data_IF_810418712796
#
_entry.id   IF_810418712796
#
_cell.length_a   1.000
_cell.length_b   1.000
_cell.length_c   1.000
_cell.angle_alpha   90.00
_cell.angle_beta   90.00
_cell.angle_gamma   90.00
#
_symmetry.space_group_name_H-M   'P 1'
#
loop_
_entity.id
_entity.type
_entity.pdbx_description
1 polymer ?
#
# COMPACT_ATOMS: atom_id res chain seq x y z
N UNK A 1 -20.76 -11.29 12.24
CA UNK A 1 -19.18 -12.38 12.47
C UNK A 1 -18.03 -11.46 12.94
N UNK A 2 -17.68 -11.67 14.29
CA UNK A 2 -16.51 -10.82 14.88
C UNK A 2 -15.22 -11.02 13.94
N UNK A 3 -14.77 -9.88 13.76
CA UNK A 3 -14.01 -9.14 12.99
C UNK A 3 -13.11 -9.86 13.18
N UNK A 4 -12.59 -10.54 14.65
CA UNK A 4 -11.55 -11.51 14.84
C UNK A 4 -11.17 -12.59 14.29
N UNK A 5 -12.34 -13.42 14.33
CA UNK A 5 -12.55 -14.65 13.41
C UNK A 5 -11.51 -14.21 11.88
N UNK A 6 -12.36 -13.96 10.97
CA UNK A 6 -11.71 -13.33 9.58
C UNK A 6 -10.31 -12.99 9.81
N UNK A 7 -10.12 -12.06 10.79
CA UNK A 7 -8.34 -11.53 10.80
C UNK A 7 -7.33 -12.97 10.77
N UNK A 8 -8.05 -13.58 11.92
CA UNK A 8 -7.20 -14.66 12.50
C UNK A 8 -7.31 -15.72 11.79
N UNK A 9 -7.97 -15.70 10.64
CA UNK A 9 -8.27 -16.82 9.29
C UNK A 9 -6.88 -16.46 8.21
N UNK A 10 -6.62 -14.75 8.47
CA UNK A 10 -5.90 -13.95 6.92
C UNK A 10 -4.56 -13.85 7.32
N UNK A 11 -4.66 -14.06 8.70
CA UNK A 11 -3.27 -13.71 9.44
C UNK A 11 -1.80 -14.65 8.42
N UNK A 12 -2.41 -15.69 8.23
CA UNK A 12 -1.00 -16.64 8.25
C UNK A 12 -1.43 -16.52 6.75
N UNK A 13 -1.54 -16.53 5.84
CA UNK A 13 -1.94 -16.24 4.04
C UNK A 13 -1.40 -14.68 3.91
N UNK A 14 -1.17 -13.67 5.06
CA UNK A 14 -0.57 -12.23 4.93
C UNK A 14 0.44 -12.56 5.32
N UNK A 15 1.13 -13.33 6.07
CA UNK A 15 1.89 -13.41 6.45
C UNK A 15 3.41 -13.64 5.57
N UNK A 16 2.44 -15.08 5.19
CA UNK A 16 3.50 -15.77 3.90
C UNK A 16 3.48 -14.72 2.15
N UNK A 17 2.48 -13.68 2.13
CA UNK A 17 2.55 -13.20 1.43
C UNK A 17 3.59 -11.90 1.30
N UNK A 18 3.50 -11.68 2.45
CA UNK A 18 4.86 -10.59 3.20
C UNK A 18 6.08 -10.92 2.72
N UNK A 19 6.29 -12.49 3.43
CA UNK A 19 7.85 -13.22 3.29
C UNK A 19 8.43 -13.46 2.21
N UNK A 20 6.82 -13.47 0.68
CA UNK A 20 7.51 -13.84 -0.51
C UNK A 20 8.29 -12.31 -0.91
N UNK A 21 7.82 -11.31 -0.36
CA UNK A 21 8.34 -9.88 -1.12
C UNK A 21 9.41 -9.52 0.14
N UNK A 22 10.04 -10.38 1.29
CA UNK A 22 10.96 -10.31 2.28
C UNK A 22 12.21 -10.06 1.57
N UNK A 23 13.09 -9.88 0.22
CA UNK A 23 13.98 -9.55 -0.39
C UNK A 23 14.34 -7.84 -0.76
N UNK A 24 13.50 -7.32 -0.54
CA UNK A 24 13.40 -6.00 -1.49
C UNK A 24 12.81 -6.10 -2.92
N UNK A 25 12.30 -6.84 -3.39
CA UNK A 25 11.45 -6.92 -4.57
C UNK A 25 10.44 -6.31 -4.81
N UNK A 26 10.31 -6.25 -6.10
CA UNK A 26 9.38 -5.32 -7.31
C UNK A 26 8.45 -6.26 -6.90
N UNK A 27 7.32 -5.76 -8.26
CA UNK A 27 5.79 -6.98 -7.83
C UNK A 27 5.13 -7.00 -9.78
N UNK A 28 4.50 -7.36 -9.89
CA UNK A 28 4.14 -7.54 -11.05
C UNK A 28 2.80 -8.36 -10.78
N UNK A 29 1.57 -8.58 -11.51
CA UNK A 29 0.50 -9.17 -11.50
C UNK A 29 0.33 -10.01 -12.90
N UNK A 30 -0.01 -11.37 -12.22
CA UNK A 30 -0.31 -12.28 -12.88
C UNK A 30 -1.06 -12.30 -14.47
N UNK A 31 0.05 -12.31 -15.75
CA UNK A 31 -0.73 -12.04 -16.68
C UNK A 31 -0.28 -10.78 -17.31
N UNK A 32 0.13 -9.95 -16.29
CA UNK A 32 0.95 -8.86 -16.91
C UNK A 32 2.20 -8.98 -16.99
N UNK A 33 2.75 -8.13 -17.93
CA UNK A 33 4.61 -7.60 -17.81
C UNK A 33 4.87 -6.42 -16.94
N UNK A 34 4.12 -5.46 -16.47
CA UNK A 34 4.12 -4.37 -15.90
C UNK A 34 4.83 -4.63 -14.35
N UNK A 35 5.75 -4.17 -14.09
CA UNK A 35 6.72 -4.22 -12.85
C UNK A 35 6.14 -2.82 -12.16
N UNK A 36 5.56 -3.07 -10.97
CA UNK A 36 5.20 -1.89 -10.26
C UNK A 36 6.13 -1.98 -8.90
N UNK A 37 6.33 -0.79 -7.99
CA UNK A 37 7.19 -0.68 -7.14
C UNK A 37 5.73 -1.66 -6.21
N UNK A 38 6.27 -1.77 -4.52
CA UNK A 38 5.95 -2.44 -3.82
C UNK A 38 5.42 -1.52 -2.46
N UNK A 39 4.39 -1.75 -2.26
CA UNK A 39 3.66 -1.35 -0.93
C UNK A 39 2.79 -1.76 0.13
N UNK A 40 2.85 -2.34 1.29
CA UNK A 40 1.83 -3.09 2.33
C UNK A 40 0.99 -1.79 1.79
N UNK A 41 -0.74 -2.46 2.22
CA UNK A 41 -1.71 -1.91 1.55
C UNK A 41 -2.96 -3.17 2.93
N UNK A 42 -3.26 -2.15 3.55
CA UNK A 42 -4.74 -2.86 4.21
C UNK A 42 -5.46 -3.55 3.27
N UNK A 43 -5.76 -4.71 4.07
CA UNK A 43 -6.95 -5.40 3.07
C UNK A 43 -7.70 -6.72 3.53
N UNK A 44 -9.04 -6.41 3.66
CA UNK A 44 -9.76 -6.91 5.18
C UNK A 44 -9.15 -7.16 6.58
N UNK A 45 -8.53 -5.86 6.81
CA UNK A 45 -7.91 -6.10 7.83
C UNK A 45 -6.73 -6.51 8.51
N UNK A 46 -5.59 -7.55 7.33
CA UNK A 46 -4.32 -7.50 7.51
C UNK A 46 -3.68 -6.72 6.43
N UNK A 47 -2.37 -6.43 6.56
CA UNK A 47 -1.54 -5.85 5.75
C UNK A 47 -0.49 -6.62 5.09
N UNK A 48 -0.95 -6.65 3.33
CA UNK A 48 -0.29 -7.19 2.43
C UNK A 48 0.55 -6.71 1.52
N UNK A 49 1.41 -6.94 0.87
CA UNK A 49 2.02 -6.30 -0.52
C UNK A 49 1.45 -6.51 -1.72
N UNK A 50 1.40 -5.06 -2.03
CA UNK A 50 0.62 -4.94 -3.64
C UNK A 50 1.14 -3.97 -4.13
N UNK A 51 1.05 -3.33 -5.41
CA UNK A 51 1.60 -2.08 -5.84
C UNK A 51 1.10 -0.75 -5.41
N UNK A 52 2.53 0.27 -5.00
CA UNK A 52 2.37 0.92 -4.09
C UNK A 52 1.72 2.36 -5.31
N UNK A 53 1.10 2.08 -6.56
CA UNK A 53 0.69 3.07 -7.31
C UNK A 53 -1.08 2.78 -7.32
N UNK A 54 -1.48 1.61 -6.24
CA UNK A 54 -3.13 1.63 -6.20
C UNK A 54 -3.41 1.12 -7.08
N UNK A 55 -3.26 1.11 -8.42
CA UNK A 55 -3.73 0.22 -10.01
C UNK A 55 -4.47 -1.19 -9.37
N UNK A 56 -5.31 -1.39 -9.60
CA UNK A 56 -5.78 -2.64 -9.86
C UNK A 56 -6.29 -3.54 -8.74
N UNK A 57 -6.60 -2.42 -7.29
CA UNK A 57 -6.74 -2.61 -6.34
C UNK A 57 -8.27 -3.20 -5.95
N UNK A 58 -8.80 -2.55 -6.69
CA UNK A 58 -10.63 -2.87 -6.29
C UNK A 58 -10.99 -4.03 -6.70
N UNK A 59 -11.66 -4.85 -5.60
CA UNK A 59 -11.72 -6.39 -5.92
C UNK A 59 -10.37 -7.54 -5.70
N UNK A 60 -9.48 -7.27 -5.79
CA UNK A 60 -8.44 -7.51 -6.48
C UNK A 60 -7.98 -8.53 -4.93
N UNK A 61 -6.96 -9.90 -5.83
CA UNK A 61 -6.89 -11.02 -5.11
C UNK A 61 -5.11 -10.71 -5.03
N UNK A 62 -4.49 -10.44 -3.61
CA UNK A 62 -3.07 -10.35 -3.34
C UNK A 62 -2.25 -11.64 -4.04
N UNK A 63 -2.83 -12.46 -3.86
CA UNK A 63 -2.21 -13.69 -4.92
C UNK A 63 -1.85 -13.96 -5.88
N UNK A 64 -2.27 -13.30 -6.78
CA UNK A 64 -1.84 -13.14 -8.40
C UNK A 64 -0.39 -11.65 -8.03
N UNK A 65 -0.50 -11.20 -7.37
CA UNK A 65 0.87 -10.24 -7.40
C UNK A 65 1.94 -11.27 -6.94
N UNK A 66 2.69 -11.21 -7.61
CA UNK A 66 4.13 -11.89 -7.45
C UNK A 66 5.19 -11.13 -7.72
N UNK A 67 6.44 -11.44 -6.53
CA UNK A 67 7.44 -11.18 -6.43
C UNK A 67 8.30 -10.63 -8.15
N UNK A 68 9.28 -9.66 -8.10
CA UNK A 68 10.11 -9.73 -9.29
C UNK A 68 11.88 -8.70 -9.34
N UNK A 69 12.44 -9.27 -9.44
CA UNK A 69 13.85 -8.34 -9.28
C UNK A 69 14.33 -7.36 -10.50
N UNK A 70 13.04 -7.47 -11.51
CA UNK A 70 12.82 -6.34 -12.23
C UNK A 70 12.76 -4.95 -12.14
N UNK A 71 13.57 -3.80 -12.47
CA UNK A 71 13.34 -2.46 -12.65
C UNK A 71 11.79 -2.18 -12.60
N UNK A 72 11.33 -1.04 -11.79
CA UNK A 72 9.95 -0.82 -12.27
C UNK A 72 9.74 -0.20 -13.35
N UNK A 73 8.92 -0.65 -14.48
CA UNK A 73 7.97 0.31 -15.45
C UNK A 73 6.53 1.28 -15.86
N UNK A 74 6.05 0.69 -14.62
CA UNK A 74 4.82 1.04 -14.50
C UNK A 74 4.75 2.83 -14.63
N UNK A 75 4.27 3.32 -15.52
CA UNK A 75 4.00 4.61 -15.57
C UNK A 75 3.71 5.61 -14.53
N UNK A 76 2.20 4.96 -13.74
CA UNK A 76 2.07 5.29 -12.70
C UNK A 76 2.97 5.34 -11.27
N UNK A 77 3.60 4.46 -11.12
CA UNK A 77 4.94 4.33 -10.19
C UNK A 77 5.74 5.11 -10.58
N UNK A 78 6.25 5.52 -11.42
CA UNK A 78 7.00 6.97 -11.90
C UNK A 78 6.64 8.16 -11.94
N UNK A 79 5.42 8.39 -12.33
CA UNK A 79 4.79 9.46 -11.97
C UNK A 79 4.75 9.69 -10.63
N UNK A 80 4.54 8.71 -9.64
CA UNK A 80 4.55 9.09 -8.02
C UNK A 80 6.17 8.68 -7.48
N UNK A 81 6.77 8.95 -8.34
CA UNK A 81 7.97 8.70 -7.71
C UNK A 81 8.16 7.46 -6.95
N UNK A 82 7.49 6.30 -7.25
CA UNK A 82 7.90 5.26 -7.01
C UNK A 82 8.87 4.14 -7.34
N UNK A 83 10.16 4.12 -6.92
CA UNK A 83 11.28 3.62 -7.98
C UNK A 83 11.65 2.15 -7.37
N UNK A 84 11.46 1.83 -5.92
CA UNK A 84 11.71 0.61 -5.27
C UNK A 84 10.82 -0.02 -4.65
N UNK A 85 10.97 -1.50 -4.52
CA UNK A 85 10.29 -2.13 -3.20
C UNK A 85 10.13 -1.21 -2.19
N UNK A 86 9.28 -2.13 -0.85
CA UNK A 86 9.08 -1.28 0.74
C UNK A 86 10.22 -1.44 1.03
N UNK A 87 10.06 -0.03 0.90
CA UNK A 87 11.43 0.07 2.32
C UNK A 87 10.48 0.54 3.43
N UNK A 88 11.07 -0.40 4.31
CA UNK A 88 11.00 0.39 5.98
C UNK A 88 10.76 1.63 6.53
N UNK A 89 9.55 2.35 6.72
CA UNK A 89 9.68 3.42 6.84
C UNK A 89 8.86 4.43 6.23
N UNK A 90 7.89 3.81 5.32
CA UNK A 90 6.73 4.99 4.67
C UNK A 90 5.84 5.14 5.44
N UNK A 91 6.11 6.13 6.93
CA UNK A 91 5.03 6.85 7.34
C UNK A 91 4.56 7.33 6.85
N UNK A 92 2.97 7.42 6.51
CA UNK A 92 2.65 8.03 5.69
C UNK A 92 2.41 9.70 5.97
N UNK A 93 3.23 10.22 5.60
CA UNK A 93 3.29 11.74 5.05
C UNK A 93 2.20 12.09 5.50
N UNK A 94 1.69 12.48 7.34
CA UNK A 94 0.28 13.47 7.97
C UNK A 94 -0.03 14.70 7.04
N UNK A 95 -0.79 14.53 6.20
CA UNK A 95 -1.45 15.75 5.94
C UNK A 95 -2.37 16.41 6.84
N UNK A 96 -1.60 17.01 7.77
CA UNK A 96 -1.95 18.23 8.92
C UNK A 96 -2.97 18.66 7.85
N UNK A 97 -4.28 18.77 7.91
CA UNK A 97 -4.69 19.95 7.59
C UNK A 97 -4.66 21.26 8.69
N UNK A 98 -3.77 21.61 8.94
CA UNK A 98 -3.55 22.74 9.84
C UNK A 98 -5.03 23.77 9.34
N UNK A 99 -6.32 23.77 10.50
CA UNK A 99 -7.53 24.35 10.06
C UNK A 99 -6.84 25.18 11.08
N UNK A 100 -6.45 26.65 10.65
CA UNK A 100 -6.31 28.19 11.52
C UNK A 100 -7.22 27.91 12.69
N UNK A 101 -7.11 28.90 13.37
CA UNK A 101 -7.86 29.48 14.18
C UNK A 101 -8.26 30.57 13.54
N UNK A 102 -8.95 30.63 12.50
CA UNK A 102 -10.40 31.77 12.64
C UNK A 102 -11.85 31.58 12.96
N UNK A 103 -11.74 32.30 14.26
CA UNK A 103 -12.94 32.34 14.66
C UNK A 103 -12.65 34.05 15.61
N UNK A 104 -13.05 34.54 14.92
CA UNK A 104 -13.52 36.43 15.02
C UNK A 104 -13.42 37.07 16.36
N UNK A 105 -12.35 37.77 16.39
CA UNK A 105 -12.51 38.68 18.25
C UNK A 105 -12.56 40.30 17.45
N UNK A 106 -13.93 40.55 18.21
CA UNK A 106 -14.53 41.90 17.59
C UNK A 106 -16.03 42.33 18.31
N UNK A 107 -16.41 43.97 18.92
CA UNK A 107 -15.77 43.87 19.62
C UNK A 107 -16.77 44.30 20.98
N UNK A 108 -16.02 44.96 21.97
CA UNK A 108 -16.12 45.55 23.42
C UNK A 108 -17.43 46.45 23.54
N UNK A 109 -18.46 46.68 23.30
CA UNK A 109 -19.28 47.53 23.85
C UNK A 109 -19.79 47.79 25.34
#
# INVERSE_FOLDING_TARGET
MSTSRLHDALADPAADARARFGHGDNGYLEGSKVVHAVRLQDWLGVSVPGPGCHVGTGGWDFTRFKPTRSPVDCGRCSKSRLHGPVAEGDLPGQLGLDLGPDYHRGPTG
#
